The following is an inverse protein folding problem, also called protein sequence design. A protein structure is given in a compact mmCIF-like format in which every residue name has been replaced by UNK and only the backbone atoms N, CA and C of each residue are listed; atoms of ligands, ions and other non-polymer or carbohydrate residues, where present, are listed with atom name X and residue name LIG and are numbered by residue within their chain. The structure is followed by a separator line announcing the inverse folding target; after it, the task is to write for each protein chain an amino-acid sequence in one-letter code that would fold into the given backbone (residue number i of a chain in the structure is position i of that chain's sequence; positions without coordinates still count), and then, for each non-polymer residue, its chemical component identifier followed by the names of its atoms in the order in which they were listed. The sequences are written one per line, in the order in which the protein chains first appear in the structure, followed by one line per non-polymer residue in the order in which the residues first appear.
data_IF_368998554681
#
_entry.id   IF_368998554681
#
_cell.length_a   1.000
_cell.length_b   1.000
_cell.length_c   1.000
_cell.angle_alpha   90.00
_cell.angle_beta   90.00
_cell.angle_gamma   90.00
#
_symmetry.space_group_name_H-M   'P 1'
#
loop_
_entity.id
_entity.type
_entity.pdbx_description
1 polymer ?
#
# COMPACT_ATOMS: atom_id res chain seq x y z
N UNK A 1 9.70 -18.61 -15.31
CA UNK A 1 10.71 -17.62 -13.79
C UNK A 1 9.91 -16.54 -15.00
N UNK A 2 9.84 -15.78 -13.24
CA UNK A 2 9.00 -14.39 -14.32
C UNK A 2 10.62 -13.02 -14.04
N UNK A 3 10.91 -13.05 -15.41
CA UNK A 3 11.88 -12.27 -15.71
C UNK A 3 11.40 -10.31 -15.22
N UNK A 4 12.94 -10.32 -14.50
CA UNK A 4 12.40 -8.64 -14.14
C UNK A 4 12.79 -7.69 -15.51
N UNK A 5 11.59 -7.18 -15.52
CA UNK A 5 11.45 -6.09 -17.33
C UNK A 5 10.84 -5.20 -17.16
N UNK A 6 11.17 -3.87 -17.34
CA UNK A 6 10.31 -2.65 -17.91
C UNK A 6 9.84 -3.07 -19.03
N UNK A 7 8.55 -3.03 -18.99
CA UNK A 7 7.54 -3.18 -19.94
C UNK A 7 6.57 -1.93 -20.04
N UNK A 8 6.71 -1.28 -20.68
CA UNK A 8 5.93 0.27 -21.07
C UNK A 8 4.33 -0.35 -20.85
N UNK A 9 3.30 0.19 -20.25
CA UNK A 9 1.81 -0.41 -20.06
C UNK A 9 1.35 0.03 -21.48
N UNK A 10 1.72 1.25 -21.57
CA UNK A 10 1.01 1.90 -22.91
C UNK A 10 1.26 1.11 -24.07
N UNK A 11 2.05 0.88 -24.41
CA UNK A 11 2.74 0.23 -26.14
C UNK A 11 2.97 -1.32 -25.92
N UNK A 12 2.85 -1.87 -24.86
CA UNK A 12 3.44 -3.22 -24.67
C UNK A 12 4.69 -3.78 -24.53
N UNK A 13 5.65 -2.81 -24.93
CA UNK A 13 7.37 -2.77 -25.69
C UNK A 13 7.75 -3.03 -24.12
N UNK A 14 9.12 -4.06 -24.72
CA UNK A 14 9.89 -4.41 -23.60
C UNK A 14 11.22 -2.98 -23.74
N UNK A 15 11.24 -2.58 -22.51
CA UNK A 15 12.60 -1.67 -22.94
C UNK A 15 13.58 -1.97 -22.56
N UNK A 16 13.86 -2.54 -21.32
CA UNK A 16 15.04 -3.38 -20.14
C UNK A 16 14.72 -4.42 -19.71
N UNK A 17 15.20 -5.23 -19.49
CA UNK A 17 15.46 -6.94 -18.60
C UNK A 17 16.49 -6.26 -17.72
N UNK A 18 16.36 -7.26 -16.54
CA UNK A 18 17.46 -7.10 -15.74
C UNK A 18 17.19 -8.91 -15.06
N UNK A 19 18.63 -9.75 -14.67
CA UNK A 19 19.04 -10.62 -14.82
C UNK A 19 18.55 -10.80 -12.91
N UNK A 20 17.98 -12.77 -12.50
CA UNK A 20 17.78 -12.82 -11.66
C UNK A 20 19.30 -12.87 -11.06
N UNK A 21 19.30 -12.80 -9.74
CA UNK A 21 19.98 -12.95 -8.71
C UNK A 21 20.58 -14.00 -8.83
N UNK A 22 21.47 -14.74 -8.57
CA UNK A 22 22.35 -15.90 -8.79
C UNK A 22 22.09 -16.61 -7.20
N UNK A 23 21.86 -17.54 -6.96
CA UNK A 23 21.90 -18.41 -5.18
C UNK A 23 23.25 -17.95 -4.57
N UNK A 24 24.47 -17.84 -4.94
CA UNK A 24 25.57 -17.47 -4.56
C UNK A 24 25.52 -16.17 -4.14
N UNK A 25 24.98 -15.22 -5.43
CA UNK A 25 25.09 -13.51 -4.79
C UNK A 25 23.79 -13.41 -4.02
N UNK A 26 22.64 -13.78 -3.17
CA UNK A 26 21.75 -14.15 -2.84
C UNK A 26 22.51 -14.37 -1.61
N UNK A 27 23.18 -15.47 -1.13
CA UNK A 27 23.69 -16.08 -0.11
C UNK A 27 24.58 -14.71 0.29
N UNK A 28 25.39 -14.22 -0.14
CA UNK A 28 26.49 -13.43 -0.44
C UNK A 28 25.90 -11.87 0.22
N UNK A 29 24.68 -11.59 -0.33
CA UNK A 29 23.83 -10.60 -0.20
C UNK A 29 23.44 -10.44 1.55
N UNK A 30 22.78 -11.81 1.71
CA UNK A 30 22.09 -11.80 3.03
C UNK A 30 23.41 -11.64 3.79
N UNK A 31 24.71 -11.95 3.57
CA UNK A 31 25.48 -12.27 4.33
C UNK A 31 25.76 -10.86 4.74
N UNK A 32 26.45 -9.75 3.34
CA UNK A 32 26.75 -8.60 3.79
C UNK A 32 25.54 -7.50 4.44
N UNK A 33 24.18 -8.09 4.19
CA UNK A 33 23.32 -6.87 5.18
C UNK A 33 22.93 -7.81 6.48
N UNK A 34 23.90 -8.55 7.14
CA UNK A 34 23.77 -9.22 8.57
C UNK A 34 25.08 -8.55 8.84
N UNK A 35 26.32 -8.53 8.42
CA UNK A 35 26.98 -7.45 8.65
C UNK A 35 26.81 -5.87 8.92
N UNK A 36 26.62 -5.57 8.02
CA UNK A 36 26.47 -3.75 8.05
C UNK A 36 25.22 -3.94 9.22
N UNK A 37 24.17 -4.82 9.20
CA UNK A 37 23.11 -4.45 10.57
C UNK A 37 24.47 -4.01 12.21
N UNK A 38 25.62 -4.69 11.96
CA UNK A 38 26.26 -4.20 13.68
C UNK A 38 26.42 -2.72 13.59
N UNK A 39 27.22 -2.38 12.35
CA UNK A 39 27.78 -1.21 12.37
C UNK A 39 26.45 -0.09 12.38
N UNK A 40 25.39 -0.15 11.27
CA UNK A 40 24.56 0.60 11.44
C UNK A 40 23.65 0.94 12.79
N UNK A 41 23.43 -0.35 13.25
CA UNK A 41 22.74 -0.08 15.00
C UNK A 41 23.18 0.38 15.55
N UNK A 42 24.44 -0.08 16.03
CA UNK A 42 24.84 -0.44 17.04
C UNK A 42 26.39 1.10 17.34
N UNK A 43 26.74 1.32 15.96
CA UNK A 43 27.91 2.20 16.26
C UNK A 43 27.62 3.90 15.77
N UNK A 44 26.49 3.81 14.69
CA UNK A 44 25.52 4.93 14.67
C UNK A 44 24.84 5.27 15.26
N UNK A 45 24.34 6.85 15.84
CA UNK A 45 23.37 7.09 16.76
C UNK A 45 21.75 7.52 16.10
N UNK A 46 21.12 8.15 17.29
CA UNK A 46 19.73 7.94 16.65
C UNK A 46 19.78 8.84 15.19
N UNK A 47 20.67 10.32 16.12
CA UNK A 47 20.42 11.18 14.92
C UNK A 47 21.04 11.58 13.94
N UNK A 48 22.47 10.51 14.23
CA UNK A 48 22.88 10.33 11.96
C UNK A 48 22.10 9.64 11.27
N UNK A 49 21.19 8.55 12.04
CA UNK A 49 20.24 7.82 11.15
C UNK A 49 19.43 8.42 10.71
N UNK A 50 18.65 9.60 11.33
CA UNK A 50 17.57 10.60 11.17
C UNK A 50 17.91 11.49 10.02
N UNK A 51 19.04 12.02 9.91
CA UNK A 51 20.16 12.46 9.07
C UNK A 51 20.10 12.07 7.68
N UNK A 52 20.63 10.31 7.67
CA UNK A 52 20.57 10.13 6.13
C UNK A 52 19.22 9.45 5.77
N UNK A 53 17.99 9.97 6.95
CA UNK A 53 16.75 9.22 6.17
C UNK A 53 16.06 10.76 6.01
N UNK A 54 16.50 12.04 6.45
CA UNK A 54 15.95 13.26 6.09
C UNK A 54 16.56 13.29 4.48
N UNK A 55 18.07 13.38 4.43
CA UNK A 55 18.77 12.97 2.95
C UNK A 55 18.21 11.89 2.05
N UNK A 56 17.56 10.87 2.33
CA UNK A 56 16.70 10.11 1.19
C UNK A 56 15.29 10.80 0.97
N UNK A 57 15.08 12.17 1.78
CA UNK A 57 13.29 12.59 1.81
C UNK A 57 14.29 13.63 0.41
N UNK A 58 15.39 14.23 0.75
CA UNK A 58 15.30 15.24 -0.54
C UNK A 58 16.05 14.96 -1.72
N UNK A 59 16.67 14.08 -1.48
CA UNK A 59 17.19 13.13 -2.64
C UNK A 59 15.96 12.48 -3.63
N UNK A 60 14.60 12.04 -3.08
CA UNK A 60 13.29 11.93 -3.64
C UNK A 60 13.05 13.27 -5.00
N UNK A 61 12.80 14.62 -3.49
CA UNK A 61 12.20 15.30 -4.19
C UNK A 61 13.46 16.05 -5.31
N UNK A 62 14.72 16.37 -4.94
CA UNK A 62 15.95 16.82 -5.96
C UNK A 62 15.26 15.85 -7.30
N UNK A 63 14.96 14.72 -7.12
CA UNK A 63 15.03 13.33 -8.32
C UNK A 63 13.49 13.37 -8.87
N UNK A 64 12.48 13.98 -7.94
CA UNK A 64 11.69 14.14 -8.36
C UNK A 64 10.72 13.56 -9.40
N UNK A 65 10.84 14.58 -10.76
CA UNK A 65 10.50 14.54 -12.35
C UNK A 65 11.31 13.28 -12.60
N UNK A 66 12.22 12.98 -12.41
CA UNK A 66 13.16 11.66 -13.03
C UNK A 66 12.75 10.03 -12.39
N UNK A 67 12.02 10.47 -10.75
CA UNK A 67 11.58 9.12 -10.58
C UNK A 67 10.19 8.79 -10.95
N UNK A 68 9.16 9.99 -11.33
CA UNK A 68 7.74 9.88 -11.82
C UNK A 68 7.89 9.56 -13.31
N UNK A 69 8.70 10.12 -13.92
CA UNK A 69 9.01 9.50 -15.18
C UNK A 69 9.20 7.77 -15.37
N UNK A 70 10.08 7.35 -14.62
CA UNK A 70 9.97 5.97 -13.95
C UNK A 70 9.36 5.00 -13.58
N UNK A 71 8.14 5.57 -12.56
CA UNK A 71 6.53 5.40 -12.78
C UNK A 71 5.78 5.05 -13.16
N UNK A 72 5.82 6.09 -14.54
CA UNK A 72 5.06 6.19 -15.72
C UNK A 72 5.40 5.14 -16.78
N UNK A 73 6.78 4.69 -16.81
CA UNK A 73 6.93 3.76 -17.46
C UNK A 73 6.98 2.52 -17.47
N UNK A 74 6.78 2.14 -16.00
CA UNK A 74 6.88 0.50 -15.54
C UNK A 74 5.41 0.39 -15.19
N UNK A 75 4.88 1.09 -14.98
CA UNK A 75 3.37 0.31 -14.27
C UNK A 75 2.13 1.60 -14.88
N UNK A 76 2.41 2.49 -15.66
CA UNK A 76 1.72 3.50 -16.56
C UNK A 76 0.85 4.30 -15.62
N UNK A 77 1.15 4.59 -14.45
CA UNK A 77 0.57 6.09 -13.61
C UNK A 77 0.79 7.27 -14.32
N UNK A 78 -0.42 8.22 -14.24
CA UNK A 78 -0.23 9.34 -14.98
C UNK A 78 0.53 10.48 -14.51
N UNK A 79 1.55 11.22 -14.55
CA UNK A 79 2.56 12.01 -14.25
C UNK A 79 2.39 12.32 -13.83
N UNK A 80 1.23 13.00 -13.46
CA UNK A 80 0.58 14.03 -12.05
C UNK A 80 0.78 13.28 -10.63
N UNK A 81 0.38 11.77 -10.70
CA UNK A 81 -0.36 11.00 -9.93
C UNK A 81 1.18 10.44 -9.38
N UNK A 82 1.93 10.23 -10.41
CA UNK A 82 3.71 10.13 -10.17
C UNK A 82 4.16 10.98 -9.39
N UNK A 83 4.16 11.94 -9.86
CA UNK A 83 4.71 13.37 -9.01
C UNK A 83 4.14 13.33 -7.36
N UNK A 84 3.10 13.00 -6.77
CA UNK A 84 2.37 13.13 -6.18
C UNK A 84 2.98 12.41 -4.92
N UNK A 85 2.80 10.71 -5.91
CA UNK A 85 3.31 9.81 -4.92
C UNK A 85 5.26 9.62 -4.72
N UNK A 86 5.86 10.72 -4.80
CA UNK A 86 7.54 10.99 -4.82
C UNK A 86 7.08 11.70 -3.95
N UNK A 87 6.65 13.01 -3.97
CA UNK A 87 6.19 13.91 -2.82
C UNK A 87 5.70 13.19 -1.36
N UNK A 88 4.75 12.33 -1.29
CA UNK A 88 4.30 11.63 -0.24
C UNK A 88 5.25 10.88 0.18
N UNK A 89 6.32 10.12 -0.64
CA UNK A 89 7.46 9.69 -0.16
C UNK A 89 8.83 10.67 0.96
N UNK A 90 8.40 11.78 0.38
CA UNK A 90 9.38 13.07 0.49
C UNK A 90 8.76 13.07 2.59
N UNK A 91 7.22 13.58 2.44
CA UNK A 91 6.83 13.45 3.68
C UNK A 91 6.65 12.58 4.80
N UNK A 92 6.81 11.10 4.22
CA UNK A 92 7.43 10.05 4.99
C UNK A 92 8.68 10.05 5.74
N UNK A 93 9.97 10.04 4.71
CA UNK A 93 11.05 9.85 5.02
C UNK A 93 11.37 11.48 6.11
N UNK A 94 10.76 12.48 6.05
CA UNK A 94 10.96 13.61 6.89
C UNK A 94 10.09 13.35 8.30
N UNK A 95 8.75 12.77 8.44
CA UNK A 95 8.40 12.45 9.42
C UNK A 95 8.69 11.66 10.20
N UNK A 96 9.95 10.06 9.75
CA UNK A 96 10.47 9.63 10.35
C UNK A 96 11.55 10.02 11.02
N UNK A 97 12.30 10.71 10.32
CA UNK A 97 13.60 11.80 10.53
C UNK A 97 13.31 12.89 11.82
N UNK A 98 12.35 13.36 11.58
CA UNK A 98 12.05 14.45 12.33
C UNK A 98 11.78 14.17 14.00
N UNK A 99 10.73 12.99 13.94
CA UNK A 99 10.15 12.05 14.90
C UNK A 99 10.76 10.76 15.93
N UNK A 100 12.31 10.74 15.10
CA UNK A 100 13.31 9.79 15.65
C UNK A 100 13.61 9.54 17.03
N UNK A 101 13.63 11.10 17.86
CA UNK A 101 13.78 10.59 19.58
C UNK A 101 12.96 10.42 20.02
N UNK A 102 11.69 10.78 19.60
CA UNK A 102 10.50 10.23 20.18
C UNK A 102 9.75 9.19 19.37
N UNK A 103 9.94 8.42 18.36
CA UNK A 103 10.26 7.18 18.17
C UNK A 103 10.27 6.68 19.24
N UNK A 104 11.41 6.63 19.52
CA UNK A 104 12.82 5.30 20.01
C UNK A 104 13.24 5.76 21.48
N UNK A 105 12.96 6.48 22.41
CA UNK A 105 12.53 7.08 23.41
C UNK A 105 12.37 6.15 24.33
N UNK A 106 12.81 5.83 25.65
CA UNK A 106 12.73 4.62 26.75
C UNK A 106 11.43 4.81 27.23
N UNK A 107 10.17 3.63 27.14
CA UNK A 107 9.41 4.29 27.67
C UNK A 107 9.40 3.78 29.07
N UNK A 108 8.36 4.75 30.26
CA UNK A 108 8.96 4.14 31.26
C UNK A 108 7.75 3.50 31.93
N UNK A 109 7.36 2.75 32.82
CA UNK A 109 6.29 1.79 33.41
C UNK A 109 6.71 2.03 34.94
N UNK A 110 5.38 2.63 35.53
CA UNK A 110 5.56 3.17 36.88
C UNK A 110 5.08 1.17 37.44
N UNK A 111 5.72 1.29 38.53
CA UNK A 111 5.55 -0.20 38.95
C UNK A 111 4.87 -0.40 40.26
N UNK A 112 3.80 -1.14 40.00
CA UNK A 112 3.06 -1.44 41.32
C UNK A 112 3.43 -1.51 42.50
N UNK A 113 4.92 -2.37 42.49
CA UNK A 113 5.25 -3.12 44.04
C UNK A 113 6.91 -3.02 43.26
N UNK A 114 7.39 -2.83 45.19
CA UNK A 114 9.03 -2.94 45.03
C UNK A 114 9.66 -1.60 44.21
N UNK A 115 10.92 -1.46 44.70
CA UNK A 115 11.93 0.01 44.81
C UNK A 115 12.44 -0.47 43.22
N UNK A 116 12.94 0.73 42.60
CA UNK A 116 13.81 0.66 41.51
C UNK A 116 13.18 1.23 40.35
N UNK A 117 13.11 1.00 38.98
CA UNK A 117 12.73 1.42 37.93
C UNK A 117 12.71 0.36 36.72
N UNK A 118 11.80 0.27 35.99
CA UNK A 118 11.30 -0.19 35.13
C UNK A 118 11.16 0.74 33.30
N UNK A 119 11.57 0.22 32.36
CA UNK A 119 10.98 0.68 30.71
C UNK A 119 11.13 -0.16 30.02
N UNK A 120 10.97 0.24 28.41
CA UNK A 120 10.60 -0.53 28.02
C UNK A 120 12.02 0.03 26.77
N UNK A 121 13.06 -0.10 26.14
CA UNK A 121 13.66 -0.10 25.08
C UNK A 121 13.77 -0.70 23.67
N UNK A 122 13.29 0.06 22.88
CA UNK A 122 13.77 -0.10 21.53
C UNK A 122 14.91 -0.03 20.85
N UNK A 123 15.10 -1.32 20.08
CA UNK A 123 16.14 -1.81 19.13
C UNK A 123 15.60 -2.43 17.97
N UNK A 124 16.51 -2.25 17.20
CA UNK A 124 16.40 -3.10 15.65
C UNK A 124 16.63 -4.60 16.16
N UNK A 125 16.13 -5.46 15.16
CA UNK A 125 15.56 -6.75 14.91
C UNK A 125 17.06 -7.14 14.17
N UNK A 126 17.47 -7.12 13.26
CA UNK A 126 18.02 -7.30 12.48
C UNK A 126 18.16 -7.34 10.98
N UNK A 127 18.57 -7.84 9.89
CA UNK A 127 17.83 -7.83 8.72
C UNK A 127 16.93 -8.07 8.43
N UNK A 128 15.70 -7.40 7.50
CA UNK A 128 14.44 -7.62 6.95
C UNK A 128 14.05 -7.86 5.40
N UNK A 129 13.33 -8.74 5.32
CA UNK A 129 13.10 -8.91 3.78
C UNK A 129 12.01 -8.10 3.60
N UNK A 130 11.66 -6.74 2.64
CA UNK A 130 10.47 -6.10 2.09
C UNK A 130 10.44 -6.96 0.74
N UNK A 131 9.12 -7.10 0.34
CA UNK A 131 8.66 -7.55 -0.41
C UNK A 131 7.15 -6.85 -1.33
N UNK A 132 7.58 -5.60 -2.10
CA UNK A 132 6.87 -4.95 -2.35
C UNK A 132 6.24 -4.97 -4.03
N UNK A 133 4.92 -4.45 -4.02
CA UNK A 133 4.13 -4.47 -5.41
C UNK A 133 4.62 -3.34 -6.26
N UNK A 134 3.98 -3.18 -7.22
CA UNK A 134 3.67 -2.41 -8.73
C UNK A 134 3.56 -1.21 -8.57
N UNK A 135 2.23 -1.03 -7.84
CA UNK A 135 1.09 -0.13 -7.83
C UNK A 135 1.69 1.41 -7.15
N UNK A 136 2.09 1.40 -6.56
CA UNK A 136 3.02 2.29 -5.59
C UNK A 136 5.00 1.89 -5.74
N UNK A 137 5.46 2.23 -6.32
CA UNK A 137 7.18 1.41 -6.18
C UNK A 137 7.75 2.08 -5.04
N UNK A 138 7.64 3.22 -5.37
CA UNK A 138 8.40 4.13 -4.22
C UNK A 138 7.72 4.49 -2.86
N UNK A 139 6.29 4.35 -2.94
CA UNK A 139 5.72 4.62 -1.45
C UNK A 139 5.72 2.90 -0.51
N UNK A 140 5.36 2.25 -1.34
CA UNK A 140 5.15 1.13 -0.78
C UNK A 140 6.42 0.54 0.02
N UNK A 141 8.01 1.24 -0.43
CA UNK A 141 9.05 1.33 -0.24
C UNK A 141 9.62 2.37 1.14
N UNK A 142 8.68 3.16 0.91
CA UNK A 142 9.40 4.69 2.26
C UNK A 142 8.48 3.96 3.22
N UNK A 143 7.38 3.70 3.36
CA UNK A 143 6.49 3.06 4.32
C UNK A 143 7.01 1.97 4.99
N UNK A 144 7.64 1.04 4.68
CA UNK A 144 8.68 -0.22 5.47
C UNK A 144 9.87 0.22 5.54
N UNK A 145 10.92 0.88 4.91
CA UNK A 145 12.29 1.23 4.63
C UNK A 145 12.13 2.78 6.11
N UNK A 146 11.84 3.72 5.41
CA UNK A 146 11.35 4.84 6.45
C UNK A 146 12.04 4.64 7.88
N UNK A 147 11.04 3.99 8.55
CA UNK A 147 10.89 3.42 9.99
C UNK A 147 12.04 2.56 10.27
N UNK A 148 12.12 1.44 9.85
CA UNK A 148 13.02 0.29 9.28
C UNK A 148 14.73 0.79 9.82
N UNK A 149 15.29 1.76 8.88
CA UNK A 149 16.80 1.76 8.89
C UNK A 149 16.66 2.14 9.46
N UNK A 150 15.72 3.98 10.12
CA UNK A 150 15.61 4.74 11.20
C UNK A 150 16.21 4.03 12.77
N UNK A 151 15.30 2.32 12.92
CA UNK A 151 15.54 1.94 13.83
C UNK A 151 17.05 0.93 14.08
N UNK A 152 17.21 1.37 12.89
CA UNK A 152 18.92 0.85 12.61
C UNK A 152 18.46 -0.88 12.04
N UNK A 153 17.81 -1.42 11.60
CA UNK A 153 17.59 -2.86 11.12
C UNK A 153 18.38 -2.41 9.48
N UNK A 154 18.89 -3.38 8.74
CA UNK A 154 19.01 -3.56 7.59
C UNK A 154 17.90 -3.99 6.66
N UNK A 155 17.85 -3.90 5.40
CA UNK A 155 16.89 -4.33 4.72
C UNK A 155 17.32 -5.01 3.46
N UNK A 156 16.45 -6.29 2.70
CA UNK A 156 16.81 -6.97 1.77
C UNK A 156 15.40 -6.84 0.70
N UNK A 157 15.33 -5.71 0.01
CA UNK A 157 14.04 -5.83 -1.27
C UNK A 157 14.05 -6.43 -2.04
N UNK A 158 12.66 -6.98 -2.19
CA UNK A 158 12.31 -7.93 -3.25
C UNK A 158 11.59 -7.15 -4.17
N UNK A 159 11.26 -6.15 -4.61
CA UNK A 159 10.43 -5.62 -5.54
C UNK A 159 9.55 -6.49 -6.91
N UNK A 160 8.65 -5.87 -7.49
CA UNK A 160 7.74 -6.37 -8.12
C UNK A 160 8.42 -6.52 -9.27
N UNK A 161 8.44 -7.97 -10.33
CA UNK A 161 9.36 -7.93 -11.77
C UNK A 161 9.39 -7.26 -12.54
N UNK A 162 8.28 -6.51 -12.56
CA UNK A 162 8.08 -5.28 -13.16
C UNK A 162 8.53 -3.91 -13.27
N UNK A 163 8.88 -3.43 -11.66
CA UNK A 163 9.52 -2.46 -11.26
C UNK A 163 10.97 -2.61 -11.09
N UNK A 164 12.02 -3.22 -12.15
CA UNK A 164 13.06 -3.39 -11.49
C UNK A 164 13.96 -2.06 -11.47
N UNK A 165 13.43 -0.72 -12.69
CA UNK A 165 13.97 0.33 -12.83
C UNK A 165 14.01 1.09 -11.34
N UNK A 166 12.27 0.98 -10.66
CA UNK A 166 12.50 1.71 -9.33
C UNK A 166 13.17 1.22 -8.22
N UNK A 167 13.35 -0.24 -8.48
CA UNK A 167 14.07 -0.59 -7.08
C UNK A 167 15.48 -0.54 -7.24
N UNK A 168 16.13 0.35 -8.46
CA UNK A 168 17.32 0.12 -8.73
C UNK A 168 17.85 1.55 -8.09
N UNK A 169 16.79 2.46 -8.49
CA UNK A 169 16.93 4.11 -8.20
C UNK A 169 16.70 4.48 -6.75
N UNK A 170 15.94 3.58 -6.11
CA UNK A 170 16.05 3.56 -4.74
C UNK A 170 17.05 3.11 -3.77
N UNK A 171 17.90 1.82 -4.58
CA UNK A 171 19.03 1.75 -3.73
C UNK A 171 20.58 2.81 -4.32
N UNK A 172 20.21 3.53 -5.18
CA UNK A 172 20.99 4.31 -5.76
C UNK A 172 21.02 5.64 -4.56
N UNK A 173 19.19 5.83 -4.33
CA UNK A 173 19.31 7.07 -3.27
C UNK A 173 19.66 7.02 -1.69
N UNK A 174 19.45 5.72 -1.78
CA UNK A 174 19.94 5.30 -0.33
C UNK A 174 21.34 5.57 0.00
N UNK A 175 21.88 4.83 -1.00
CA UNK A 175 23.36 5.17 -0.82
C UNK A 175 23.91 6.53 -1.14
N UNK A 176 23.37 7.36 -2.33
CA UNK A 176 23.62 8.88 -2.28
C UNK A 176 23.58 9.51 -1.23
N UNK A 177 22.33 9.15 -0.08
CA UNK A 177 22.21 9.51 1.20
C UNK A 177 22.88 9.62 2.38
N UNK A 178 24.13 8.55 1.95
CA UNK A 178 25.08 8.35 3.08
C UNK A 178 24.94 6.93 3.75
N UNK A 179 23.69 6.02 3.04
CA UNK A 179 23.55 4.78 4.06
C UNK A 179 24.36 4.05 3.87
N UNK A 180 25.05 3.64 4.82
CA UNK A 180 26.12 2.13 4.62
C UNK A 180 25.66 1.28 3.89
N UNK A 181 26.98 1.10 2.50
CA UNK A 181 27.01 0.03 1.40
C UNK A 181 26.26 -1.13 2.54
N UNK A 182 25.11 -2.63 1.64
CA UNK A 182 24.53 -3.06 2.38
C UNK A 182 23.61 -3.08 3.43
N UNK A 183 23.55 -1.66 4.13
CA UNK A 183 22.49 -1.79 5.19
C UNK A 183 20.98 -1.55 4.01
N UNK A 184 20.55 -1.21 2.85
CA UNK A 184 20.02 -1.70 1.66
C UNK A 184 20.46 -2.26 0.67
N UNK A 185 19.56 -3.73 0.16
CA UNK A 185 20.35 -4.23 -0.86
C UNK A 185 18.81 -4.90 -1.47
N UNK A 186 18.85 -4.30 -2.96
CA UNK A 186 18.23 -4.43 -3.97
C UNK A 186 18.50 -5.91 -4.27
N UNK A 187 17.49 -7.19 -4.53
CA UNK A 187 17.90 -8.33 -5.00
C UNK A 187 16.62 -8.48 -6.00
N UNK A 188 17.11 -8.64 -7.01
CA UNK A 188 16.16 -9.05 -8.25
C UNK A 188 15.99 -11.10 -8.15
N UNK A 189 15.24 -11.67 -6.96
CA UNK A 189 14.88 -12.55 -6.67
C UNK A 189 13.67 -13.54 -6.70
N UNK A 190 13.76 -14.61 -7.35
CA UNK A 190 12.62 -15.55 -7.73
C UNK A 190 11.91 -15.58 -6.31
N UNK A 191 10.61 -16.52 -6.68
CA UNK A 191 9.80 -16.77 -5.74
C UNK A 191 10.18 -17.76 -4.29
N UNK A 192 10.90 -18.86 -5.63
CA UNK A 192 11.65 -19.68 -5.02
C UNK A 192 12.44 -19.23 -4.17
N UNK A 193 13.64 -18.15 -4.44
CA UNK A 193 14.57 -17.52 -3.67
C UNK A 193 13.97 -17.33 -2.36
N UNK A 194 13.07 -16.58 -2.34
CA UNK A 194 12.21 -15.83 -1.41
C UNK A 194 11.68 -17.00 0.00
N UNK A 195 11.69 -18.37 -0.31
CA UNK A 195 11.54 -18.99 0.80
C UNK A 195 12.79 -19.25 1.47
N UNK A 196 14.31 -19.80 0.64
CA UNK A 196 15.17 -19.52 1.19
C UNK A 196 15.39 -18.22 1.84
N UNK A 197 15.38 -16.99 1.68
CA UNK A 197 15.97 -15.88 2.41
C UNK A 197 14.77 -15.78 3.48
N UNK A 198 13.62 -16.33 3.79
CA UNK A 198 12.59 -15.90 5.19
C UNK A 198 13.41 -17.27 6.00
N UNK A 199 13.45 -18.20 5.08
CA UNK A 199 14.54 -19.56 6.42
C UNK A 199 15.76 -19.24 6.61
N UNK A 200 16.16 -18.06 6.49
CA UNK A 200 17.37 -17.49 7.04
C UNK A 200 17.75 -17.41 8.14
N UNK A 201 18.62 -17.83 9.12
CA UNK A 201 18.33 -17.24 10.74
C UNK A 201 19.04 -15.92 10.89
N UNK A 202 19.77 -15.42 9.64
CA UNK A 202 20.19 -14.05 9.88
C UNK A 202 18.68 -12.99 9.60
N UNK A 203 17.97 -13.36 8.46
CA UNK A 203 16.63 -13.05 8.59
C UNK A 203 15.81 -12.84 10.02
N UNK A 204 15.18 -11.47 10.03
CA UNK A 204 14.58 -11.42 11.67
C UNK A 204 12.78 -11.30 10.77
N UNK A 205 12.61 -10.90 10.11
CA UNK A 205 11.24 -10.03 9.52
C UNK A 205 11.09 -10.23 7.74
N UNK A 206 10.01 -10.06 7.70
CA UNK A 206 9.26 -9.93 6.52
C UNK A 206 8.19 -9.03 6.52
N UNK A 207 8.07 -8.33 5.59
CA UNK A 207 7.04 -7.08 5.14
C UNK A 207 6.54 -7.34 3.66
N UNK A 208 5.25 -7.75 3.74
CA UNK A 208 4.81 -8.21 2.13
C UNK A 208 3.42 -7.01 1.94
N UNK A 209 3.68 -6.25 1.07
CA UNK A 209 2.75 -5.81 0.43
C UNK A 209 2.06 -6.54 -0.75
N UNK A 210 0.90 -6.72 -1.26
CA UNK A 210 0.50 -7.65 -2.56
C UNK A 210 -0.65 -8.41 -2.23
N UNK A 211 -1.04 -9.42 -3.02
CA UNK A 211 -2.03 -10.65 -2.86
C UNK A 211 -2.62 -11.12 -1.96
N UNK A 212 -3.62 -11.53 -1.32
CA UNK A 212 -3.82 -12.60 0.36
C UNK A 212 -3.19 -13.71 -0.73
N UNK A 213 -2.99 -14.09 -1.89
CA UNK A 213 -2.82 -15.55 -2.07
C UNK A 213 -0.72 -15.25 -1.62
N UNK A 214 -0.55 -14.57 -1.84
CA UNK A 214 1.30 -14.18 -1.74
C UNK A 214 1.48 -13.65 -0.27
N UNK A 215 0.43 -13.11 0.43
CA UNK A 215 0.37 -13.20 1.84
C UNK A 215 0.70 -14.13 2.62
N UNK A 216 -0.69 -15.47 2.34
CA UNK A 216 -0.75 -16.66 2.97
C UNK A 216 0.74 -17.46 2.98
N UNK A 217 0.86 -17.26 1.77
CA UNK A 217 2.73 -18.24 1.41
C UNK A 217 3.62 -17.37 2.09
N UNK A 218 3.77 -16.29 2.10
CA UNK A 218 5.01 -15.30 2.76
C UNK A 218 4.69 -16.04 4.10
N UNK A 219 3.44 -16.20 4.99
CA UNK A 219 3.05 -15.84 6.17
C UNK A 219 2.92 -17.41 6.85
N UNK A 220 2.88 -18.53 5.89
CA UNK A 220 3.44 -19.90 5.61
C UNK A 220 4.91 -19.93 6.12
N UNK A 221 5.46 -19.53 5.20
CA UNK A 221 6.86 -20.10 5.32
C UNK A 221 7.42 -19.13 6.14
N UNK A 222 7.05 -17.71 6.80
CA UNK A 222 7.66 -17.03 8.08
C UNK A 222 7.01 -17.84 8.98
N UNK A 223 6.15 -18.25 9.50
CA UNK A 223 5.55 -19.09 10.59
C UNK A 223 6.24 -20.03 11.21
N UNK A 224 6.61 -20.99 9.72
CA UNK A 224 7.29 -21.97 10.31
C UNK A 224 8.86 -21.95 10.54
N UNK A 225 9.23 -20.99 10.40
CA UNK A 225 10.71 -20.15 10.80
C UNK A 225 10.70 -19.28 11.76
N UNK A 226 9.54 -18.72 12.47
CA UNK A 226 9.34 -18.03 13.77
C UNK A 226 9.57 -16.79 13.49
N UNK A 227 9.55 -16.41 12.13
CA UNK A 227 9.87 -14.98 12.10
C UNK A 227 8.72 -13.87 11.95
N UNK A 228 9.00 -12.39 12.35
CA UNK A 228 7.57 -11.96 12.81
C UNK A 228 7.26 -11.57 11.31
N UNK A 229 5.81 -11.19 10.83
CA UNK A 229 5.29 -10.69 9.59
C UNK A 229 4.80 -9.56 9.85
N UNK A 230 4.27 -8.62 8.43
CA UNK A 230 3.56 -7.96 8.64
C UNK A 230 3.21 -8.16 7.21
N UNK A 231 1.79 -8.21 6.99
CA UNK A 231 0.77 -8.14 5.75
C UNK A 231 0.03 -7.21 5.40
N UNK A 232 0.16 -6.32 4.37
CA UNK A 232 -0.62 -5.33 3.60
C UNK A 232 -1.35 -5.81 2.48
N UNK A 233 -2.33 -6.67 2.19
CA UNK A 233 -2.92 -6.81 0.95
C UNK A 233 -4.75 -6.30 0.41
N UNK A 234 -4.88 -7.30 -0.16
CA UNK A 234 -6.18 -6.77 -0.69
C UNK A 234 -6.97 -5.45 -0.31
N UNK A 235 -8.45 -5.38 -0.70
CA UNK A 235 -9.16 -4.58 -0.25
C UNK A 235 -10.45 -4.35 -1.21
N UNK A 236 -11.46 -4.30 -0.80
CA UNK A 236 -12.52 -3.82 -1.27
C UNK A 236 -13.51 -2.23 -0.65
N UNK A 237 -12.78 -1.45 -0.25
CA UNK A 237 -13.13 -1.04 0.97
C UNK A 237 -14.37 -0.27 0.22
N UNK A 238 -15.49 -0.02 1.08
CA UNK A 238 -16.65 0.07 0.81
C UNK A 238 -16.34 1.83 0.72
N UNK A 239 -17.32 2.79 0.26
CA UNK A 239 -17.97 4.48 0.09
C UNK A 239 -19.34 4.38 0.51
N UNK A 240 -19.76 4.74 1.65
CA UNK A 240 -21.05 5.07 2.03
C UNK A 240 -21.55 5.83 2.54
N UNK A 241 -22.66 6.31 1.58
CA UNK A 241 -23.30 7.70 1.24
C UNK A 241 -24.40 7.54 2.23
N UNK A 242 -24.68 8.33 3.67
CA UNK A 242 -26.02 8.19 4.40
C UNK A 242 -26.32 9.58 4.17
N UNK A 243 -25.91 10.55 3.84
CA UNK A 243 -26.58 11.98 3.44
C UNK A 243 -25.49 13.23 3.17
N UNK A 244 -26.04 14.08 2.88
CA UNK A 244 -25.18 14.98 2.52
C UNK A 244 -26.50 16.52 1.91
N UNK A 245 -25.81 17.45 2.55
CA UNK A 245 -26.19 18.94 1.61
C UNK A 245 -25.61 19.48 0.35
N UNK A 246 -24.26 18.57 -0.18
CA UNK A 246 -23.79 18.31 -1.36
C UNK A 246 -23.10 17.58 -1.72
N UNK A 247 -24.24 17.06 -2.84
CA UNK A 247 -23.99 15.93 -3.46
C UNK A 247 -22.95 16.03 -4.52
N UNK A 248 -22.32 16.75 -5.64
CA UNK A 248 -21.60 17.17 -6.44
C UNK A 248 -20.59 16.96 -5.66
N UNK A 249 -20.13 17.60 -4.54
CA UNK A 249 -18.57 17.22 -3.85
C UNK A 249 -18.79 15.75 -3.60
N UNK A 250 -19.69 15.70 -3.18
CA UNK A 250 -19.37 13.60 -2.88
C UNK A 250 -19.58 13.04 -3.82
N UNK A 251 -19.53 13.28 -4.98
CA UNK A 251 -19.88 12.29 -6.41
C UNK A 251 -18.45 12.54 -6.98
N UNK A 252 -17.51 14.15 -6.85
CA UNK A 252 -16.28 14.54 -7.10
C UNK A 252 -15.51 13.24 -6.09
N UNK A 253 -15.43 13.55 -5.05
CA UNK A 253 -14.73 12.89 -3.89
C UNK A 253 -14.97 10.75 -4.63
N UNK A 254 -15.93 10.86 -4.86
CA UNK A 254 -16.09 9.56 -4.95
C UNK A 254 -15.65 8.94 -6.24
N UNK A 255 -15.53 10.18 -7.74
CA UNK A 255 -14.88 9.65 -8.47
C UNK A 255 -13.23 9.78 -8.42
N UNK A 256 -12.68 10.75 -7.95
CA UNK A 256 -11.24 10.61 -6.97
C UNK A 256 -11.49 9.28 -6.83
N UNK A 257 -11.53 8.78 -5.43
CA UNK A 257 -11.39 7.42 -5.11
C UNK A 257 -11.56 6.11 -5.93
N UNK A 258 -12.33 6.38 -6.78
CA UNK A 258 -12.16 5.29 -7.57
C UNK A 258 -11.08 5.02 -8.89
N UNK A 259 -10.98 6.52 -9.27
CA UNK A 259 -9.73 6.72 -10.17
C UNK A 259 -8.28 6.77 -9.99
N UNK A 260 -7.91 6.60 -8.79
CA UNK A 260 -6.65 7.27 -8.48
C UNK A 260 -6.02 6.01 -8.65
N UNK A 261 -5.04 6.23 -9.37
CA UNK A 261 -3.49 5.02 -10.14
C UNK A 261 -4.83 4.09 -10.90
N UNK A 262 -5.44 4.74 -11.60
CA UNK A 262 -6.32 3.62 -12.30
C UNK A 262 -7.64 2.68 -11.62
N UNK A 263 -7.46 3.06 -10.39
CA UNK A 263 -8.43 1.97 -9.32
C UNK A 263 -7.41 0.71 -9.32
N UNK A 264 -6.17 0.99 -9.27
CA UNK A 264 -5.19 -0.04 -8.98
C UNK A 264 -4.14 0.23 -7.21
N UNK A 265 -5.68 0.83 -6.59
CA UNK A 265 -5.49 1.31 -5.41
C UNK A 265 -6.08 -0.31 -4.22
N UNK A 266 -5.00 -0.22 -3.63
CA UNK A 266 -5.60 -1.46 -2.59
C UNK A 266 -6.62 -0.99 -1.19
N UNK A 267 -6.68 0.50 -1.47
CA UNK A 267 -7.05 0.97 -0.49
C UNK A 267 -8.17 2.28 -1.33
N UNK A 268 -8.33 2.04 -2.48
CA UNK A 268 -9.04 2.26 -3.77
C UNK A 268 -10.88 2.25 -3.20
N UNK A 269 -11.78 3.18 -3.40
CA UNK A 269 -13.58 3.13 -2.90
C UNK A 269 -13.57 2.15 -4.06
N UNK A 270 -14.21 0.73 -3.95
CA UNK A 270 -14.78 -0.25 -5.01
C UNK A 270 -16.35 -0.35 -4.73
N UNK A 271 -17.31 -0.14 -3.55
CA UNK A 271 -18.30 -0.62 -3.43
C UNK A 271 -19.35 0.66 -2.87
N UNK A 272 -19.61 1.18 -3.72
CA UNK A 272 -20.63 2.57 -3.13
C UNK A 272 -22.11 2.21 -2.88
N UNK A 273 -22.09 2.56 -1.68
CA UNK A 273 -23.36 2.10 -0.77
C UNK A 273 -24.12 3.27 -0.10
N UNK A 274 -25.17 3.24 -1.35
CA UNK A 274 -25.57 4.83 -0.92
C UNK A 274 -27.45 4.46 -0.94
N UNK A 275 -27.82 5.07 0.46
CA UNK A 275 -29.06 5.35 0.86
C UNK A 275 -30.06 5.51 -0.40
N UNK A 276 -31.61 4.69 0.35
CA UNK A 276 -32.73 4.93 -0.57
C UNK A 276 -32.63 6.35 -1.46
N UNK A 277 -32.91 7.67 -0.82
CA UNK A 277 -32.96 8.76 -0.71
C UNK A 277 -31.72 9.53 -1.47
N UNK A 278 -30.89 8.99 -2.20
CA UNK A 278 -29.46 9.26 -2.41
C UNK A 278 -29.46 8.71 -3.48
N UNK A 279 -30.22 7.55 -3.92
CA UNK A 279 -29.48 6.37 -4.67
C UNK A 279 -29.20 6.57 -6.15
N UNK A 280 -30.62 7.41 -6.26
CA UNK A 280 -31.56 7.37 -7.99
C UNK A 280 -30.03 8.66 -8.19
N UNK A 281 -30.23 9.98 -7.38
CA UNK A 281 -29.68 11.27 -8.13
C UNK A 281 -28.15 10.73 -7.97
N UNK A 282 -27.34 10.19 -7.00
CA UNK A 282 -25.99 9.91 -7.19
C UNK A 282 -25.50 8.48 -8.30
N UNK A 283 -26.58 7.83 -8.55
CA UNK A 283 -25.83 6.99 -9.71
C UNK A 283 -26.09 7.39 -10.77
N UNK A 284 -27.12 8.22 -11.28
CA UNK A 284 -26.98 9.70 -12.24
C UNK A 284 -25.30 9.82 -12.07
N UNK A 285 -25.58 10.87 -11.68
CA UNK A 285 -24.40 12.17 -11.42
C UNK A 285 -22.65 11.11 -11.56
N UNK A 286 -23.15 9.99 -10.77
CA UNK A 286 -21.63 9.70 -10.41
C UNK A 286 -21.51 8.77 -12.05
N UNK A 287 -21.98 7.82 -12.63
CA UNK A 287 -22.19 7.64 -13.80
C UNK A 287 -21.81 8.32 -14.89
N UNK A 288 -22.31 9.57 -14.85
CA UNK A 288 -21.83 10.84 -15.46
C UNK A 288 -20.39 11.14 -15.63
N UNK A 289 -20.06 11.40 -14.56
CA UNK A 289 -18.52 11.86 -14.03
C UNK A 289 -17.54 10.88 -14.60
N UNK A 290 -18.08 9.65 -13.92
CA UNK A 290 -16.85 8.66 -13.80
C UNK A 290 -17.08 8.25 -15.37
N UNK A 291 -18.32 8.29 -16.44
CA UNK A 291 -18.13 8.34 -17.70
C UNK A 291 -17.08 9.28 -18.74
N UNK A 292 -16.98 10.30 -17.54
CA UNK A 292 -16.64 11.56 -18.41
C UNK A 292 -14.93 11.28 -18.49
N UNK A 293 -14.49 10.79 -17.58
CA UNK A 293 -13.20 10.74 -17.51
C UNK A 293 -12.73 8.51 -18.58
N UNK A 294 -11.75 9.60 -19.51
CA UNK A 294 -11.32 8.81 -20.77
C UNK A 294 -9.89 8.65 -20.15
N UNK A 295 -8.91 6.83 -20.70
CA UNK A 295 -8.02 6.46 -20.52
C UNK A 295 -7.30 7.06 -21.78
N UNK A 296 -5.86 7.86 -21.26
CA UNK A 296 -4.98 8.77 -21.98
C UNK A 296 -3.50 8.74 -21.66
N UNK A 297 -2.66 8.60 -23.04
CA UNK A 297 -0.81 8.99 -22.50
C UNK A 297 -0.80 9.47 -21.14
N UNK A 298 -0.14 8.14 -20.49
CA UNK A 298 0.40 9.09 -19.05
C UNK A 298 1.31 9.83 -18.87
N UNK A 299 1.44 9.99 -19.81
CA UNK A 299 2.84 11.02 -20.01
C UNK A 299 2.61 12.42 -20.35
N UNK A 300 1.30 12.85 -20.49
CA UNK A 300 0.79 14.31 -20.27
C UNK A 300 0.21 14.51 -18.85
N UNK A 301 0.15 15.98 -18.62
CA UNK A 301 -0.43 16.30 -17.60
C UNK A 301 -1.81 16.54 -17.59
N UNK A 302 -2.28 16.73 -18.18
CA UNK A 302 -4.29 16.24 -18.02
C UNK A 302 -4.74 14.96 -18.35
N UNK A 303 -3.81 13.68 -18.11
CA UNK A 303 -4.08 12.58 -18.27
C UNK A 303 -4.81 12.40 -17.05
N UNK A 304 -6.05 11.88 -16.47
CA UNK A 304 -6.27 11.33 -15.47
C UNK A 304 -6.61 9.76 -15.05
N UNK A 305 -6.46 9.08 -15.72
CA UNK A 305 -6.30 7.96 -15.86
C UNK A 305 -5.72 7.52 -17.35
N UNK A 306 -4.85 6.47 -17.05
CA UNK A 306 -3.41 5.89 -17.94
C UNK A 306 -4.04 4.39 -17.75
N UNK A 307 -3.13 3.50 -18.12
CA UNK A 307 -3.32 2.43 -18.84
C UNK A 307 -3.04 1.43 -17.31
N UNK A 308 -4.24 0.16 -17.74
CA UNK A 308 -3.41 -0.61 -16.65
C UNK A 308 -2.08 -1.36 -16.44
N UNK A 309 -1.67 -1.82 -15.53
CA UNK A 309 0.10 -1.88 -15.23
C UNK A 309 0.77 -2.92 -16.47
N UNK A 310 -0.31 -4.02 -16.95
CA UNK A 310 0.11 -4.94 -17.88
C UNK A 310 -1.27 -5.57 -18.41
N UNK A 311 -0.90 -6.04 -19.30
CA UNK A 311 -1.94 -6.92 -20.41
C UNK A 311 -2.84 -7.83 -19.58
N UNK A 312 -1.99 -8.91 -18.56
CA UNK A 312 -2.85 -9.69 -17.73
C UNK A 312 -3.51 -8.70 -16.41
N UNK A 313 -3.12 -7.80 -16.02
CA UNK A 313 -3.89 -7.08 -15.60
C UNK A 313 -5.64 -6.89 -16.26
N UNK A 314 -5.24 -6.38 -17.35
CA UNK A 314 -6.46 -5.59 -18.33
C UNK A 314 -7.04 -6.97 -18.35
N UNK A 315 -7.16 -7.74 -18.79
CA UNK A 315 -7.45 -9.57 -19.19
C UNK A 315 -8.37 -9.97 -17.88
N UNK A 316 -7.82 -9.59 -16.97
CA UNK A 316 -8.35 -10.13 -15.71
C UNK A 316 -9.48 -9.55 -15.05
N UNK A 317 -9.25 -7.95 -15.26
CA UNK A 317 -10.52 -6.97 -15.48
C UNK A 317 -11.80 -7.24 -15.61
N UNK A 318 -11.18 -7.50 -17.62
CA UNK A 318 -12.44 -7.82 -18.38
C UNK A 318 -13.27 -8.98 -18.31
N UNK A 319 -12.41 -10.04 -17.76
CA UNK A 319 -12.84 -11.36 -17.29
C UNK A 319 -13.81 -11.09 -15.63
N UNK A 320 -13.45 -10.16 -15.20
CA UNK A 320 -14.03 -9.85 -13.80
C UNK A 320 -15.67 -9.10 -14.36
N UNK A 321 -15.70 -8.25 -15.08
CA UNK A 321 -16.89 -7.70 -15.33
C UNK A 321 -17.41 -8.20 -16.33
N UNK A 322 -16.81 -9.64 -17.11
CA UNK A 322 -17.87 -9.91 -18.28
C UNK A 322 -18.32 -10.80 -17.37
N UNK A 323 -18.30 -11.68 -16.10
CA UNK A 323 -18.33 -12.91 -15.05
C UNK A 323 -19.38 -12.07 -14.46
N UNK A 324 -19.51 -10.57 -13.62
CA UNK A 324 -19.92 -10.04 -13.00
C UNK A 324 -21.56 -10.15 -13.73
N UNK A 325 -21.39 -9.13 -15.26
CA UNK A 325 -22.62 -9.52 -16.23
C UNK A 325 -23.42 -10.71 -16.29
N UNK A 326 -22.62 -11.76 -16.45
CA UNK A 326 -23.15 -12.96 -16.97
C UNK A 326 -23.99 -13.36 -15.84
N UNK A 327 -23.68 -13.33 -14.65
CA UNK A 327 -24.45 -13.76 -13.31
C UNK A 327 -25.38 -12.88 -12.75
N UNK A 328 -25.52 -11.78 -13.90
CA UNK A 328 -26.97 -10.96 -13.58
C UNK A 328 -26.61 -9.40 -12.92
N UNK A 329 -25.33 -9.27 -12.86
CA UNK A 329 -25.28 -7.74 -12.67
C UNK A 329 -25.39 -6.40 -13.73
N UNK A 330 -25.79 -5.24 -13.82
CA UNK A 330 -26.19 -4.40 -14.76
C UNK A 330 -24.82 -3.92 -15.16
N UNK A 331 -24.05 -3.82 -16.47
CA UNK A 331 -23.37 -2.26 -16.80
C UNK A 331 -23.94 -1.60 -16.97
N UNK A 332 -23.92 -0.35 -16.17
CA UNK A 332 -24.73 0.96 -16.47
C UNK A 332 -24.08 2.13 -17.56
N UNK A 333 -22.62 1.87 -17.39
CA UNK A 333 -22.28 2.54 -18.25
C UNK A 333 -20.25 1.69 -18.45
N UNK A 334 -19.88 2.74 -19.65
CA UNK A 334 -18.63 1.83 -19.91
C UNK A 334 -18.25 0.46 -19.84
N UNK A 335 -16.91 0.24 -19.44
CA UNK A 335 -16.41 -1.00 -20.06
C UNK A 335 -15.62 -0.96 -21.08
N UNK A 336 -14.86 -2.02 -21.60
CA UNK A 336 -14.01 -2.18 -22.65
C UNK A 336 -12.60 -1.57 -22.30
N UNK A 337 -12.21 -2.42 -23.12
CA UNK A 337 -10.66 -1.69 -23.35
C UNK A 337 -9.61 -1.51 -24.84
N UNK A 338 -8.93 -0.56 -25.06
CA UNK A 338 -8.35 -0.66 -25.75
C UNK A 338 -6.83 -1.05 -25.37
N UNK A 339 -6.04 -2.60 -25.85
CA UNK A 339 -4.91 -2.92 -25.40
C UNK A 339 -5.12 -2.80 -23.30
N UNK A 340 -4.50 -1.93 -23.23
CA UNK A 340 -4.15 -1.99 -21.51
C UNK A 340 -5.09 -0.57 -20.94
N UNK A 341 -5.37 0.17 -21.82
CA UNK A 341 -6.08 1.00 -21.73
C UNK A 341 -7.93 0.76 -21.21
N UNK A 342 -8.03 1.08 -20.24
CA UNK A 342 -9.72 0.42 -19.62
C UNK A 342 -10.06 1.72 -19.30
N UNK A 343 -11.69 1.60 -19.57
CA UNK A 343 -12.35 2.13 -19.99
C UNK A 343 -13.38 2.25 -18.03
N UNK A 344 -13.50 3.30 -17.41
CA UNK A 344 -13.99 3.11 -16.48
C UNK A 344 -15.48 2.60 -16.82
N UNK A 345 -15.92 1.95 -15.64
CA UNK A 345 -17.06 0.91 -15.98
C UNK A 345 -18.24 1.41 -14.67
N UNK A 346 -19.24 1.40 -13.79
CA UNK A 346 -20.45 1.05 -13.00
C UNK A 346 -21.29 0.11 -13.77
N UNK A 347 -21.39 -0.85 -12.46
CA UNK A 347 -22.00 -1.73 -12.17
C UNK A 347 -23.16 -1.83 -10.95
N UNK A 348 -24.33 -2.41 -11.12
CA UNK A 348 -25.42 -2.15 -10.22
C UNK A 348 -25.71 -3.75 -10.15
N UNK A 349 -26.98 -3.71 -9.14
CA UNK A 349 -27.75 -5.16 -9.40
C UNK A 349 -27.08 -6.19 -8.90
N UNK A 350 -25.98 -5.98 -8.11
CA UNK A 350 -25.00 -6.96 -7.89
C UNK A 350 -25.27 -8.02 -6.50
N UNK A 351 -26.22 -9.19 -6.95
CA UNK A 351 -26.17 -10.13 -5.38
C UNK A 351 -25.27 -11.11 -4.80
N UNK A 352 -25.52 -11.41 -3.51
CA UNK A 352 -24.63 -12.29 -2.71
C UNK A 352 -24.60 -13.35 -3.71
N UNK A 353 -24.87 -13.74 -4.68
CA UNK A 353 -24.66 -15.05 -5.42
C UNK A 353 -23.56 -14.62 -6.63
N UNK A 354 -23.43 -13.47 -7.07
CA UNK A 354 -22.76 -12.85 -8.31
C UNK A 354 -21.23 -13.16 -7.58
N UNK A 355 -19.97 -13.56 -8.84
CA UNK A 355 -19.10 -13.50 -7.87
C UNK A 355 -18.66 -12.17 -7.99
N UNK A 356 -18.51 -10.77 -8.64
CA UNK A 356 -18.23 -9.62 -8.32
C UNK A 356 -18.48 -9.26 -6.76
N UNK A 357 -19.72 -9.92 -6.06
CA UNK A 357 -19.75 -9.42 -4.79
C UNK A 357 -18.88 -9.61 -3.38
N UNK A 358 -17.56 -10.52 -3.87
CA UNK A 358 -17.13 -10.69 -3.28
C UNK A 358 -15.33 -10.56 -3.67
N UNK A 359 -15.20 -10.52 -5.22
CA UNK A 359 -14.02 -10.02 -5.47
C UNK A 359 -13.84 -8.74 -5.73
N UNK A 360 -12.46 -8.29 -5.21
CA UNK A 360 -11.81 -6.96 -5.42
C UNK A 360 -11.39 -6.93 -7.01
N UNK A 361 -12.24 -5.56 -7.42
CA UNK A 361 -11.77 -4.95 -8.67
C UNK A 361 -10.77 -4.07 -8.60
N UNK A 362 -9.86 -4.19 -9.38
CA UNK A 362 -8.10 -3.81 -8.74
C UNK A 362 -7.78 -2.98 -10.53
N UNK A 363 -9.13 -1.76 -10.74
CA UNK A 363 -9.34 -1.33 -11.79
C UNK A 363 -10.40 -0.44 -12.05
N UNK A 364 -10.76 0.58 -13.04
CA UNK A 364 -11.20 1.74 -12.74
C UNK A 364 -13.11 1.28 -12.70
N UNK A 365 -13.11 -0.06 -12.37
CA UNK A 365 -14.56 -0.45 -12.48
C UNK A 365 -15.46 0.36 -10.52
N UNK A 366 -16.55 0.26 -10.87
CA UNK A 366 -17.27 1.02 -9.49
C UNK A 366 -18.70 -0.09 -9.47
N UNK A 367 -18.43 -0.59 -8.37
CA UNK A 367 -19.74 -1.32 -7.85
C UNK A 367 -21.01 -0.78 -7.02
N UNK A 368 -22.13 -0.28 -7.73
CA UNK A 368 -22.99 0.72 -6.56
C UNK A 368 -24.22 -0.05 -6.09
N UNK A 369 -24.28 0.08 -5.20
CA UNK A 369 -25.09 -1.03 -3.99
C UNK A 369 -26.38 0.37 -3.39
N UNK A 370 -27.54 -0.26 -3.45
CA UNK A 370 -28.96 0.55 -3.10
C UNK A 370 -28.89 -0.34 -1.18
N UNK A 371 -29.39 0.44 -0.73
CA UNK A 371 -29.80 0.56 1.23
C UNK A 371 -30.92 1.13 1.44
N UNK A 372 -31.59 0.40 2.74
CA UNK A 372 -33.00 1.43 3.02
C UNK A 372 -32.41 1.55 3.99
N UNK A 373 -31.66 1.78 4.93
CA UNK A 373 -31.06 2.44 6.48
C UNK A 373 -29.57 2.26 6.37
N UNK A 374 -29.11 2.77 7.46
CA UNK A 374 -27.87 3.02 8.14
C UNK A 374 -27.34 1.63 8.43
N UNK A 375 -28.28 0.50 9.19
CA UNK A 375 -28.10 -0.80 9.67
C UNK A 375 -28.06 -1.84 8.85
N UNK A 376 -28.12 -1.60 7.23
CA UNK A 376 -27.94 -2.35 6.61
C UNK A 376 -27.13 -1.95 5.90
N UNK A 377 -26.61 -0.64 5.60
CA UNK A 377 -25.20 -0.22 5.14
C UNK A 377 -24.42 -0.47 5.43
N UNK A 378 -23.95 -0.84 7.13
CA UNK A 378 -22.97 -1.67 7.92
C UNK A 378 -22.76 -2.66 7.82
N UNK A 379 -24.01 -3.57 7.48
CA UNK A 379 -23.95 -5.08 7.53
C UNK A 379 -23.82 -5.21 5.67
N UNK A 380 -24.18 -4.44 4.80
CA UNK A 380 -23.34 -4.80 3.50
C UNK A 380 -21.68 -4.18 3.80
N UNK A 381 -21.61 -3.56 4.36
CA UNK A 381 -19.49 -2.81 4.28
C UNK A 381 -19.23 -3.86 4.58
N UNK A 382 -19.37 -4.90 5.78
CA UNK A 382 -18.77 -5.77 6.37
C UNK A 382 -18.65 -7.32 6.08
N UNK A 383 -20.15 -7.46 4.51
CA UNK A 383 -20.13 -8.60 4.18
C UNK A 383 -19.08 -8.73 3.06
N UNK A 384 -17.52 -8.87 3.40
CA UNK A 384 -16.59 -8.71 2.88
C UNK A 384 -15.51 -9.39 3.61
N UNK A 385 -14.64 -10.44 2.43
CA UNK A 385 -13.36 -11.09 3.50
C UNK A 385 -12.15 -9.71 3.89
N UNK A 386 -12.40 -8.59 3.17
CA UNK A 386 -11.53 -7.47 3.22
C UNK A 386 -11.72 -6.44 4.34
N UNK A 387 -10.86 -6.10 4.66
CA UNK A 387 -11.31 -4.83 6.07
C UNK A 387 -10.11 -4.15 5.98
N UNK A 388 -9.85 -2.92 4.58
CA UNK A 388 -7.86 -2.38 4.80
C UNK A 388 -8.95 -0.76 4.96
N UNK A 389 -9.70 -0.09 4.40
CA UNK A 389 -9.98 1.22 4.25
C UNK A 389 -12.10 1.16 4.50
N UNK A 390 -12.35 2.05 4.72
CA UNK A 390 -13.85 2.64 4.78
C UNK A 390 -13.78 4.20 4.42
N UNK A 391 -14.56 4.65 3.94
CA UNK A 391 -15.32 5.97 3.25
C UNK A 391 -16.54 6.26 3.83
N UNK A 392 -16.72 7.41 5.12
CA UNK A 392 -18.44 7.47 5.39
C UNK A 392 -18.22 8.55 5.13
N UNK A 393 -19.74 9.13 4.40
CA UNK A 393 -20.41 10.86 3.59
C UNK A 393 -21.26 10.65 4.86
N UNK A 394 -21.95 11.19 5.52
CA UNK A 394 -22.93 12.19 6.10
C UNK A 394 -22.51 13.33 6.78
N UNK A 395 -23.61 14.44 6.81
CA UNK A 395 -23.07 15.96 7.63
C UNK A 395 -24.08 15.52 9.27
N UNK A 396 -24.37 14.03 9.42
CA UNK A 396 -24.25 13.94 10.86
C UNK A 396 -23.37 13.28 11.88
N UNK A 397 -22.32 14.05 12.69
CA UNK A 397 -21.26 13.73 13.12
C UNK A 397 -21.43 12.84 13.75
N UNK A 398 -22.50 12.47 14.53
CA UNK A 398 -23.10 11.48 16.03
C UNK A 398 -22.96 9.87 14.74
N UNK A 399 -24.07 9.94 13.79
CA UNK A 399 -23.95 9.18 12.80
C UNK A 399 -22.76 8.77 11.99
N UNK A 400 -21.71 9.49 11.88
CA UNK A 400 -20.63 9.35 11.36
C UNK A 400 -19.51 8.42 12.14
N UNK A 401 -19.66 8.95 13.46
CA UNK A 401 -18.69 8.09 14.55
C UNK A 401 -19.58 6.75 14.91
N UNK A 402 -20.85 6.97 15.13
CA UNK A 402 -21.02 5.70 15.44
C UNK A 402 -21.33 4.25 14.42
N UNK A 403 -21.20 5.00 12.96
CA UNK A 403 -20.90 4.35 11.90
C UNK A 403 -19.93 3.60 11.68
N UNK A 404 -18.55 4.05 12.06
CA UNK A 404 -17.34 3.98 11.82
C UNK A 404 -16.71 3.22 12.63
N UNK A 405 -17.29 2.78 14.70
CA UNK A 405 -17.28 2.04 15.16
C UNK A 405 -17.91 0.87 14.87
N UNK A 406 -18.79 0.63 14.04
CA UNK A 406 -19.42 -0.89 13.59
C UNK A 406 -18.34 -1.11 12.27
N UNK A 407 -17.74 -0.77 11.41
CA UNK A 407 -17.03 -1.02 10.28
C UNK A 407 -16.15 -1.70 10.64
N UNK A 408 -15.84 -3.02 10.42
CA UNK A 408 -14.70 -4.09 10.51
C UNK A 408 -13.57 -3.44 9.49
N UNK A 409 -13.06 -2.94 9.59
CA UNK A 409 -11.58 -2.36 8.64
C UNK A 409 -10.59 -1.58 9.82
N UNK A 410 -9.65 -1.37 9.08
CA UNK A 410 -8.26 -1.10 9.92
C UNK A 410 -8.39 1.19 10.00
N UNK A 411 -8.76 0.81 8.54
CA UNK A 411 -8.89 2.72 8.47
C UNK A 411 -10.64 3.01 8.20
N UNK A 412 -10.68 4.22 9.16
CA UNK A 412 -12.64 4.78 8.15
C UNK A 412 -12.16 5.97 8.26
N UNK A 413 -12.55 6.45 6.98
CA UNK A 413 -12.54 8.21 6.78
C UNK A 413 -13.73 8.45 6.78
N UNK A 414 -13.80 9.97 7.55
CA UNK A 414 -15.25 10.83 7.47
C UNK A 414 -14.75 11.54 6.50
N UNK A 415 -15.97 11.26 5.60
CA UNK A 415 -16.27 13.24 4.71
C UNK A 415 -15.26 13.00 3.54
N UNK A 416 -14.18 12.39 3.46
CA UNK A 416 -12.97 12.31 2.93
C UNK A 416 -12.57 10.93 2.35
N UNK A 417 -11.73 11.23 1.20
CA UNK A 417 -11.33 10.16 0.03
C UNK A 417 -9.88 10.83 -0.41
N UNK A 418 -8.27 10.00 -0.24
CA UNK A 418 -7.09 10.37 0.38
C UNK A 418 -6.97 11.36 0.99
N UNK A 419 -7.29 10.94 2.61
CA UNK A 419 -6.85 11.50 3.58
C UNK A 419 -5.83 10.75 4.63
N UNK A 420 -4.93 9.98 3.71
CA UNK A 420 -3.94 9.44 4.25
C UNK A 420 -2.49 10.68 4.55
N UNK A 421 -2.07 10.11 5.68
CA UNK A 421 -0.48 11.20 5.91
C UNK A 421 0.04 10.25 6.90
N UNK A 422 1.50 11.13 6.33
CA UNK A 422 2.77 9.63 7.03
C UNK A 422 2.92 9.71 8.52
N UNK A 423 2.22 10.44 9.71
CA UNK A 423 1.65 9.72 10.80
C UNK A 423 0.65 9.36 11.35
N UNK A 424 -0.30 9.19 10.07
CA UNK A 424 -1.51 8.04 10.13
C UNK A 424 -0.95 6.84 10.06
N UNK A 425 -1.59 5.77 10.76
CA UNK A 425 -1.35 4.18 10.65
C UNK A 425 -2.30 3.82 9.48
N UNK A 426 -1.45 3.20 8.54
CA UNK A 426 -2.05 2.45 7.71
C UNK A 426 -2.37 0.82 7.86
N UNK A 427 -3.14 0.32 7.09
CA UNK A 427 -3.28 -1.53 7.44
C UNK A 427 -4.51 -1.95 7.96
N UNK A 428 -5.10 -2.75 7.42
CA UNK A 428 -6.14 -4.01 7.16
C UNK A 428 -6.04 -4.85 8.42
N UNK A 429 -7.66 -5.43 8.73
CA UNK A 429 -8.26 -6.59 9.29
C UNK A 429 -8.51 -7.68 8.21
N UNK A 430 -9.15 -8.59 8.73
CA UNK A 430 -9.46 -9.84 8.17
C UNK A 430 -8.39 -10.36 6.89
N UNK A 431 -8.76 -10.45 5.94
CA UNK A 431 -8.19 -11.00 4.50
C UNK A 431 -7.48 -9.30 4.14
N UNK A 432 -7.65 -8.44 4.40
CA UNK A 432 -6.75 -7.30 4.23
C UNK A 432 -5.22 -7.53 4.75
N UNK A 433 -4.90 -8.44 5.99
CA UNK A 433 -3.65 -8.97 6.27
C UNK A 433 -3.62 -8.51 7.74
N UNK A 434 -2.58 -8.21 8.64
CA UNK A 434 -2.22 -7.89 9.68
C UNK A 434 -0.94 -6.55 10.03
N UNK A 435 -0.60 -6.14 11.42
CA UNK A 435 0.79 -5.40 11.41
C UNK A 435 -0.19 -3.81 10.76
N UNK A 436 0.82 -2.83 11.16
CA UNK A 436 0.01 -1.53 10.70
C UNK A 436 2.07 -0.59 9.73
N UNK A 437 1.50 -0.18 9.10
CA UNK A 437 2.53 0.72 8.45
C UNK A 437 2.25 2.13 8.91
N UNK A 438 3.27 2.96 8.87
CA UNK A 438 3.21 4.69 8.74
C UNK A 438 2.97 4.94 10.21
N UNK A 439 3.29 5.88 10.75
CA UNK A 439 3.05 6.59 12.04
C UNK A 439 3.81 5.93 12.91
N UNK A 440 3.51 5.76 13.90
CA UNK A 440 4.18 5.06 15.10
C UNK A 440 4.27 3.70 15.54
N UNK A 441 2.75 3.47 15.10
CA UNK A 441 2.59 1.56 14.69
C UNK A 441 3.50 1.39 14.09
N UNK A 442 3.71 1.43 12.80
CA UNK A 442 4.62 1.12 11.20
C UNK A 442 5.93 1.05 12.49
N UNK A 443 6.58 2.36 13.06
CA UNK A 443 7.79 1.79 13.60
C UNK A 443 8.09 1.18 14.41
N UNK A 444 6.72 0.84 15.60
CA UNK A 444 6.66 -0.47 16.41
C UNK A 444 6.77 -1.79 15.60
N UNK A 445 6.59 -2.29 14.31
CA UNK A 445 6.34 -3.40 14.24
C UNK A 445 7.64 -4.25 14.28
N UNK A 446 8.83 -4.05 13.21
CA UNK A 446 10.15 -4.72 13.16
C UNK A 446 11.38 -4.04 14.55
N UNK A 447 10.47 -4.23 15.62
CA UNK A 447 11.41 -3.68 16.86
C UNK A 447 11.57 -4.39 17.83
N UNK A 448 12.56 -4.55 18.34
CA UNK A 448 12.33 -5.35 19.96
C UNK A 448 11.98 -4.27 20.96
N UNK A 449 11.58 -5.02 21.72
CA UNK A 449 10.89 -3.79 22.93
C UNK A 449 11.46 -4.41 24.00
N UNK A 450 12.31 -4.34 24.35
CA UNK A 450 13.21 -4.84 25.75
C UNK A 450 12.96 -4.27 26.73
N UNK A 451 12.12 -5.38 27.94
CA UNK A 451 11.57 -5.07 28.75
C UNK A 451 13.46 -4.62 29.88
N UNK A 452 13.72 -3.41 30.66
CA UNK A 452 14.62 -3.16 31.21
C UNK A 452 14.14 -2.99 32.98
N UNK A 453 14.62 -3.56 34.06
CA UNK A 453 14.09 -3.55 35.22
C UNK A 453 15.46 -3.50 36.52
N UNK A 454 15.34 -1.90 36.51
CA UNK A 454 16.31 -2.17 37.62
C UNK A 454 15.85 -1.91 39.30
N UNK A 455 16.33 -3.37 39.95
CA UNK A 455 16.18 -2.98 41.00
C UNK A 455 16.95 -2.22 42.03
N UNK A 456 15.82 -1.69 42.77
CA UNK A 456 16.44 -0.85 43.80
C UNK A 456 17.37 -1.11 44.75
#
# INVERSE_FOLDING_TARGET
MADYAVIDPATGETIKTYPTISDADLEAAIGRAHAAHHGWSKETGVQDRAQVIRRVGELHQERRQELAEIIVREMGKPIEQSLGEVDFCVAIYEYYADRAEDLLKDEPIDLLEGEGSAFIRRSSLGVLLGIMPWNFPYYQVARFAGPNLLIGNTILLKHAPQCPESAAALEQIFQDAGLPADAYINIYATNEQIETVIGDPRVQGVSLTGSGRAGAAVAEIAGRNLKKVVLELGGSDPFILLGTDDLDSVVESAVGGRIDNGGQACNAAKRFIVVDELYEPFLEKFTKALSAVQPGDPTKEDTELGPLSSANAADNLEDQVKRATENGAKLVAGGGRDGNFFNTAVLTDITPENPAYKEEFFGPVAQVYRVSSEAEAVELANDTEFGLGSYIFTDDSDQALRVADQIEAGMVFINAVGAEGAELPFGGVKGSGFGRELGRFGADEFVNKKLIRVAG
#
